data_IF_390190011912
#
_entry.id   IF_390190011912
#
_cell.length_a   1.000
_cell.length_b   1.000
_cell.length_c   1.000
_cell.angle_alpha   90.00
_cell.angle_beta   90.00
_cell.angle_gamma   90.00
#
_symmetry.space_group_name_H-M   'P 1'
#
loop_
_entity.id
_entity.type
_entity.pdbx_description
1 polymer ?
#
# COMPACT_ATOMS: atom_id res chain seq x y z
N UNK A 1 19.86 -2.91 -7.63
CA UNK A 1 18.43 -2.67 -7.85
C UNK A 1 17.65 -2.27 -9.17
N UNK A 2 16.95 -2.86 -9.94
CA UNK A 2 16.26 -2.82 -11.05
C UNK A 2 16.04 -1.35 -10.53
N UNK A 3 16.01 -0.29 -11.68
CA UNK A 3 15.40 0.74 -12.05
C UNK A 3 13.58 0.72 -11.55
N UNK A 4 13.19 -0.58 -12.55
CA UNK A 4 11.46 -0.63 -12.43
C UNK A 4 11.07 -0.61 -10.86
N UNK A 5 12.26 -1.79 -10.06
CA UNK A 5 11.49 -2.01 -8.97
C UNK A 5 11.95 -0.44 -7.99
N UNK A 6 12.99 0.63 -8.35
CA UNK A 6 12.92 1.41 -7.22
C UNK A 6 11.43 2.52 -7.65
N UNK A 7 11.24 2.59 -9.07
CA UNK A 7 10.15 3.37 -9.71
C UNK A 7 8.82 2.70 -9.19
N UNK A 8 8.88 1.71 -8.92
CA UNK A 8 7.51 1.13 -8.09
C UNK A 8 7.67 1.53 -6.59
N UNK A 9 8.60 1.38 -5.72
CA UNK A 9 9.09 1.98 -4.40
C UNK A 9 8.89 3.55 -4.44
N UNK A 10 9.22 4.09 -5.43
CA UNK A 10 8.92 5.64 -5.08
C UNK A 10 6.84 6.30 -5.32
N UNK A 11 6.48 5.46 -6.80
CA UNK A 11 5.14 4.89 -6.90
C UNK A 11 3.82 4.90 -5.41
N UNK A 12 4.45 3.39 -4.59
CA UNK A 12 3.94 2.87 -3.42
C UNK A 12 4.02 3.83 -2.13
N UNK A 13 5.11 4.39 -2.29
CA UNK A 13 5.49 5.60 -1.48
C UNK A 13 4.34 7.13 -1.60
N UNK A 14 3.91 7.20 -2.83
CA UNK A 14 3.03 8.35 -3.14
C UNK A 14 2.21 8.06 -2.97
N UNK A 15 1.41 6.55 -2.98
CA UNK A 15 0.15 6.27 -2.70
C UNK A 15 -0.16 6.18 -1.13
N UNK A 16 0.84 6.02 -0.42
CA UNK A 16 0.92 5.48 0.95
C UNK A 16 1.21 6.70 2.00
N UNK A 17 0.94 7.84 1.06
CA UNK A 17 1.30 9.17 1.82
C UNK A 17 1.55 9.09 3.15
N UNK A 18 2.34 9.99 4.26
CA UNK A 18 2.66 10.12 5.63
C UNK A 18 2.17 11.48 5.50
N UNK A 19 1.99 12.06 6.71
CA UNK A 19 1.48 13.50 7.43
C UNK A 19 2.76 14.70 7.15
N UNK A 20 3.83 13.49 7.61
CA UNK A 20 4.91 14.17 7.49
C UNK A 20 6.42 13.68 6.96
N UNK A 21 7.16 13.41 6.09
CA UNK A 21 8.15 13.30 5.56
C UNK A 21 9.56 13.69 5.72
N UNK A 22 10.49 13.19 6.23
CA UNK A 22 12.02 13.80 6.22
C UNK A 22 13.03 12.71 5.20
N UNK A 23 13.63 13.72 4.52
CA UNK A 23 14.91 12.88 3.83
C UNK A 23 16.29 12.81 4.76
N UNK A 24 16.45 12.18 4.98
CA UNK A 24 17.54 11.87 5.64
C UNK A 24 18.92 10.44 5.17
N UNK A 25 19.88 10.95 4.35
CA UNK A 25 21.36 10.93 3.99
C UNK A 25 20.61 9.53 2.93
N UNK A 26 19.74 9.66 1.98
CA UNK A 26 19.13 8.66 0.99
C UNK A 26 18.08 7.54 1.89
N UNK A 27 17.83 7.87 2.97
CA UNK A 27 16.45 7.54 3.57
C UNK A 27 15.68 7.98 3.38
N UNK A 28 14.39 7.75 3.62
CA UNK A 28 13.16 8.03 3.77
C UNK A 28 11.92 7.61 5.07
N UNK A 29 11.96 8.73 5.91
CA UNK A 29 11.62 8.51 7.75
C UNK A 29 10.05 9.38 7.35
N UNK A 30 9.43 8.36 7.71
CA UNK A 30 7.55 8.80 7.49
C UNK A 30 7.18 8.85 8.88
N UNK A 31 5.86 9.77 9.05
CA UNK A 31 5.34 9.82 10.16
C UNK A 31 3.96 10.35 10.17
N UNK A 32 3.59 9.22 10.95
CA UNK A 32 1.58 9.40 10.56
C UNK A 32 1.16 8.99 12.55
N UNK A 33 1.10 10.23 13.08
CA UNK A 33 0.65 9.84 15.01
C UNK A 33 -0.87 9.62 14.06
N UNK A 34 -1.40 8.64 15.10
CA UNK A 34 -2.79 8.10 15.06
C UNK A 34 -3.15 7.25 14.17
N UNK A 35 -2.02 7.05 13.42
CA UNK A 35 -2.13 5.76 12.40
C UNK A 35 -1.31 4.45 12.68
N UNK A 36 -2.27 3.40 12.14
CA UNK A 36 -1.09 2.41 12.61
C UNK A 36 -0.98 1.65 11.00
N UNK A 37 -0.67 2.46 10.24
CA UNK A 37 -0.58 2.30 8.58
C UNK A 37 0.54 2.61 8.84
N UNK A 38 2.18 1.17 8.84
CA UNK A 38 3.18 0.74 8.75
C UNK A 38 3.80 1.48 7.46
N UNK A 39 2.86 1.20 6.86
CA UNK A 39 3.48 1.97 4.96
C UNK A 39 3.82 3.68 5.32
N UNK A 40 3.04 4.48 6.64
CA UNK A 40 2.64 6.20 6.73
C UNK A 40 3.50 5.95 7.88
N UNK A 41 4.11 4.77 8.40
CA UNK A 41 5.13 4.82 9.90
C UNK A 41 6.40 4.39 9.50
N UNK A 42 7.56 4.66 8.69
CA UNK A 42 8.53 3.20 8.42
C UNK A 42 9.44 4.52 8.20
N UNK A 43 11.04 3.88 8.03
CA UNK A 43 11.96 3.92 7.81
C UNK A 43 12.31 3.50 6.12
N UNK A 44 12.09 3.97 5.00
CA UNK A 44 12.26 3.27 3.25
C UNK A 44 13.70 3.38 3.20
N UNK A 45 14.47 2.60 2.87
CA UNK A 45 16.08 2.95 2.89
C UNK A 45 16.41 2.68 1.17
N UNK A 46 15.90 3.67 0.40
CA UNK A 46 16.09 3.28 -1.00
C UNK A 46 16.99 4.08 -1.95
N UNK A 47 18.11 5.08 -1.40
CA UNK A 47 18.78 5.40 -2.22
C UNK A 47 20.11 5.64 -1.63
N UNK A 48 21.43 5.39 -2.15
CA UNK A 48 22.75 5.73 -1.92
C UNK A 48 22.69 6.50 -0.21
N UNK A 49 23.85 6.11 0.58
CA UNK A 49 24.15 6.87 1.58
C UNK A 49 25.44 7.01 2.13
N UNK A 50 25.68 7.95 2.70
CA UNK A 50 26.93 8.61 2.75
C UNK A 50 27.90 8.89 4.67
N UNK A 51 26.74 8.05 5.38
CA UNK A 51 26.49 8.59 6.33
C UNK A 51 27.06 6.99 7.14
N UNK A 52 27.61 6.60 8.73
CA UNK A 52 27.75 5.36 9.23
C UNK A 52 26.11 4.71 9.22
N UNK A 53 25.93 3.32 8.83
CA UNK A 53 24.61 2.60 9.01
C UNK A 53 24.24 2.61 10.45
N UNK A 54 25.32 2.58 11.27
CA UNK A 54 24.99 2.52 12.81
C UNK A 54 24.80 3.57 13.56
N UNK A 55 24.98 4.98 12.88
CA UNK A 55 24.03 5.90 12.94
C UNK A 55 23.24 6.66 12.72
N UNK A 56 22.98 5.67 11.50
CA UNK A 56 21.75 6.09 10.73
C UNK A 56 21.25 5.56 11.75
N UNK A 57 20.57 4.22 12.38
CA UNK A 57 19.49 3.67 12.36
C UNK A 57 19.34 4.00 13.67
N UNK A 58 20.43 4.70 14.84
CA UNK A 58 20.49 5.06 15.95
C UNK A 58 19.58 6.55 16.10
N UNK A 59 19.97 7.18 14.95
CA UNK A 59 19.13 8.15 14.56
C UNK A 59 17.64 8.45 14.56
N UNK A 60 16.54 7.38 13.31
CA UNK A 60 15.71 6.87 13.47
C UNK A 60 15.46 6.85 14.44
N UNK A 61 15.57 5.65 15.52
CA UNK A 61 15.22 5.18 16.79
C UNK A 61 14.84 6.23 17.59
N UNK A 62 15.80 7.35 17.60
CA UNK A 62 15.33 8.42 18.68
C UNK A 62 14.24 9.60 17.72
N UNK A 63 14.42 9.65 16.73
CA UNK A 63 13.13 10.43 15.62
C UNK A 63 12.19 9.84 16.41
N UNK A 64 11.94 8.63 15.89
CA UNK A 64 10.51 7.77 16.23
C UNK A 64 9.97 7.80 17.46
N UNK A 65 11.10 7.56 17.93
CA UNK A 65 10.84 7.51 20.02
C UNK A 65 10.06 9.09 20.14
N UNK A 66 11.06 10.34 20.08
CA UNK A 66 10.75 11.19 19.98
C UNK A 66 8.88 11.56 19.33
N UNK A 67 8.53 10.86 18.46
CA UNK A 67 7.61 10.92 17.98
C UNK A 67 6.59 10.39 18.47
N UNK A 68 6.64 9.44 19.71
CA UNK A 68 5.66 8.52 20.13
C UNK A 68 5.55 7.11 18.95
N UNK A 69 6.21 6.80 18.35
CA UNK A 69 6.06 5.63 17.10
C UNK A 69 6.76 4.95 17.29
N UNK A 70 6.61 3.49 17.25
CA UNK A 70 7.43 2.72 17.09
C UNK A 70 8.71 2.71 15.80
N UNK A 71 9.78 2.18 16.14
CA UNK A 71 11.03 2.10 14.53
C UNK A 71 10.33 1.05 13.94
N UNK A 72 9.96 1.33 12.82
CA UNK A 72 10.25 0.60 11.45
C UNK A 72 10.93 0.27 10.56
N UNK A 73 11.69 -0.30 10.12
CA UNK A 73 12.54 -0.38 8.64
C UNK A 73 11.42 -1.20 7.76
N UNK A 74 11.31 -0.33 6.51
CA UNK A 74 10.60 -0.76 5.30
C UNK A 74 11.50 -0.93 4.23
N UNK A 75 12.26 -2.77 4.06
CA UNK A 75 13.09 -3.10 3.69
C UNK A 75 12.71 -4.22 2.69
N UNK A 76 13.48 -3.85 1.53
CA UNK A 76 13.13 -5.23 0.14
C UNK A 76 14.69 -5.63 -0.19
N UNK A 77 15.10 -6.43 -1.45
CA UNK A 77 15.99 -7.03 -1.20
C UNK A 77 17.09 -6.16 -1.86
N UNK A 78 16.65 -4.74 -2.32
CA UNK A 78 17.34 -3.71 -3.39
C UNK A 78 17.39 -2.63 -2.02
N UNK A 79 17.42 -2.54 -0.71
CA UNK A 79 17.59 -1.40 0.27
C UNK A 79 18.75 -1.51 0.52
N UNK A 80 19.24 -0.44 0.87
CA UNK A 80 20.51 0.07 0.66
C UNK A 80 21.06 0.79 2.15
N UNK A 81 22.57 0.49 2.79
CA UNK A 81 23.03 -0.66 2.26
C UNK A 81 22.38 -2.08 2.07
N UNK A 82 23.30 -2.80 1.46
CA UNK A 82 23.14 -3.94 1.32
C UNK A 82 22.64 -5.04 2.60
N UNK A 83 23.72 -4.77 3.44
CA UNK A 83 23.71 -5.53 4.49
C UNK A 83 22.37 -5.20 5.70
N UNK A 84 21.79 -4.05 5.28
CA UNK A 84 21.12 -3.31 6.45
C UNK A 84 20.06 -4.23 7.49
N UNK A 85 19.36 -4.95 6.29
CA UNK A 85 18.48 -6.35 6.43
C UNK A 85 19.05 -7.02 7.74
N UNK A 86 20.56 -7.92 7.75
CA UNK A 86 21.65 -8.37 8.72
C UNK A 86 21.43 -7.73 9.89
N UNK A 87 22.09 -6.08 9.50
CA UNK A 87 22.35 -5.54 10.90
C UNK A 87 20.98 -4.85 11.78
N UNK A 88 20.25 -5.05 11.21
CA UNK A 88 19.10 -5.00 11.76
C UNK A 88 18.36 -6.13 12.84
N UNK A 89 18.74 -6.94 12.03
CA UNK A 89 18.37 -8.59 12.61
C UNK A 89 19.12 -9.24 14.30
N UNK A 90 20.57 -8.72 13.90
CA UNK A 90 21.43 -8.40 14.80
C UNK A 90 21.45 -7.61 16.27
N UNK A 91 20.81 -6.58 15.71
CA UNK A 91 20.03 -5.94 16.90
C UNK A 91 18.77 -6.15 17.44
N UNK A 92 18.37 -7.56 17.31
CA UNK A 92 17.26 -7.93 17.20
C UNK A 92 15.90 -7.40 17.07
N UNK A 93 15.63 -6.85 16.06
CA UNK A 93 14.99 -6.56 15.17
C UNK A 93 13.94 -7.64 14.62
N UNK A 94 12.93 -8.11 14.86
CA UNK A 94 12.27 -9.10 13.94
C UNK A 94 11.34 -8.97 12.97
N UNK A 95 11.53 -9.43 11.79
CA UNK A 95 11.19 -9.98 10.30
C UNK A 95 9.48 -9.68 10.59
N UNK A 96 9.35 -8.57 9.97
CA UNK A 96 7.46 -9.01 9.82
C UNK A 96 6.78 -8.76 8.51
N UNK A 97 4.87 -9.26 7.98
CA UNK A 97 4.76 -8.57 7.79
C UNK A 97 5.27 -9.09 5.89
N UNK A 98 5.93 -10.20 5.81
CA UNK A 98 6.21 -9.89 4.20
C UNK A 98 5.18 -9.72 2.94
N UNK A 99 5.53 -8.96 2.22
CA UNK A 99 4.30 -8.44 1.27
C UNK A 99 4.71 -8.27 0.39
N UNK A 100 4.05 -8.92 -0.92
CA UNK A 100 4.50 -8.96 -2.24
C UNK A 100 3.75 -7.81 -3.21
N UNK A 101 4.34 -6.99 -3.73
CA UNK A 101 4.25 -6.28 -5.00
C UNK A 101 3.81 -7.04 -6.29
N UNK A 102 2.93 -6.77 -6.67
CA UNK A 102 2.69 -7.24 -7.92
C UNK A 102 2.06 -6.21 -8.94
N UNK A 103 2.16 -6.76 -10.12
CA UNK A 103 1.62 -5.48 -11.40
C UNK A 103 1.08 -6.31 -12.73
N UNK A 104 0.21 -5.88 -13.47
CA UNK A 104 -0.40 -6.13 -14.28
C UNK A 104 -0.27 -5.03 -15.46
N UNK A 105 0.87 -5.20 -16.58
CA UNK A 105 0.61 -4.92 -17.78
C UNK A 105 -0.86 -5.10 -18.34
N UNK A 106 -1.75 -3.60 -18.23
CA UNK A 106 -3.06 -3.35 -19.12
C UNK A 106 -2.98 -3.87 -20.67
N UNK A 107 -2.19 -3.30 -21.43
CA UNK A 107 -2.18 -4.11 -22.49
C UNK A 107 -2.16 -5.16 -23.21
N UNK A 108 -1.87 -5.94 -21.87
CA UNK A 108 -1.56 -7.74 -21.77
C UNK A 108 -3.07 -8.67 -21.49
N UNK A 109 -4.01 -7.61 -20.58
CA UNK A 109 -5.05 -8.29 -20.12
C UNK A 109 -6.00 -7.77 -21.33
N UNK A 110 -7.25 -8.54 -21.39
CA UNK A 110 -8.64 -8.55 -22.07
C UNK A 110 -9.61 -7.77 -21.24
N UNK A 111 -9.66 -6.60 -21.73
CA UNK A 111 -10.92 -5.72 -21.06
C UNK A 111 -12.13 -6.96 -20.28
N UNK A 112 -12.56 -6.05 -19.71
CA UNK A 112 -13.43 -7.42 -18.78
C UNK A 112 -15.21 -6.20 -18.39
N UNK A 113 -16.02 -6.72 -18.48
CA UNK A 113 -17.55 -5.41 -17.96
C UNK A 113 -17.31 -5.33 -16.71
N UNK A 114 -17.31 -4.12 -16.08
CA UNK A 114 -17.54 -3.53 -15.12
C UNK A 114 -18.43 -4.10 -14.18
N UNK A 115 -18.53 -4.49 -13.23
CA UNK A 115 -19.59 -5.39 -12.44
C UNK A 115 -21.06 -4.79 -12.20
N UNK A 116 -21.95 -4.85 -12.19
CA UNK A 116 -23.12 -4.21 -11.76
C UNK A 116 -23.25 -3.70 -10.61
N UNK A 117 -23.51 -2.63 -9.93
CA UNK A 117 -23.55 -2.29 -8.91
C UNK A 117 -21.94 -1.03 -8.64
N UNK A 118 -21.34 -1.53 -9.04
CA UNK A 118 -19.89 -0.97 -9.13
C UNK A 118 -20.29 1.20 -9.34
N UNK A 119 -19.90 1.52 -8.14
CA UNK A 119 -19.97 3.09 -8.52
C UNK A 119 -18.71 3.90 -7.86
N UNK A 120 -17.83 5.05 -8.23
CA UNK A 120 -16.84 5.89 -7.88
C UNK A 120 -18.13 6.92 -7.02
N UNK A 121 -16.90 6.94 -6.03
CA UNK A 121 -17.48 7.41 -4.63
C UNK A 121 -17.06 9.04 -4.64
N UNK A 122 -17.42 9.88 -4.25
CA UNK A 122 -16.64 10.63 -3.56
C UNK A 122 -15.57 10.47 -2.04
N UNK A 123 -14.64 11.36 -1.97
CA UNK A 123 -13.94 10.94 -1.21
C UNK A 123 -14.23 10.86 0.09
N UNK A 124 -14.55 11.63 0.81
CA UNK A 124 -15.29 11.49 1.96
C UNK A 124 -16.73 10.50 2.50
N UNK A 125 -17.25 10.70 1.36
CA UNK A 125 -18.39 9.63 1.68
C UNK A 125 -17.89 8.23 1.90
N UNK A 126 -17.53 7.70 0.87
CA UNK A 126 -16.41 6.44 0.88
C UNK A 126 -15.67 6.11 1.73
N UNK A 127 -14.88 7.27 2.52
CA UNK A 127 -13.79 6.68 3.71
C UNK A 127 -15.00 6.78 4.82
N UNK A 128 -16.20 7.08 5.13
CA UNK A 128 -17.34 6.72 6.13
C UNK A 128 -17.74 5.72 5.96
N UNK A 129 -17.95 5.25 4.55
CA UNK A 129 -18.86 3.49 3.85
C UNK A 129 -17.79 3.02 4.43
N UNK A 130 -16.62 2.77 3.79
CA UNK A 130 -15.85 1.77 3.92
C UNK A 130 -15.34 1.82 5.53
N UNK A 131 -15.23 2.76 6.21
CA UNK A 131 -14.73 2.58 7.34
C UNK A 131 -16.03 1.84 7.98
N UNK A 132 -17.20 1.79 8.37
CA UNK A 132 -18.19 1.43 8.74
C UNK A 132 -18.34 -0.07 8.18
N UNK A 133 -18.19 -0.68 6.97
CA UNK A 133 -18.09 -1.83 6.65
C UNK A 133 -17.06 -2.50 7.07
N UNK A 134 -15.89 -1.94 7.83
CA UNK A 134 -14.92 -2.47 8.12
C UNK A 134 -14.86 -2.93 9.46
N UNK A 135 -15.73 -2.14 10.50
CA UNK A 135 -16.00 -2.40 11.85
C UNK A 135 -15.17 -1.64 12.56
N UNK A 136 -13.69 -2.09 12.57
CA UNK A 136 -12.80 -1.56 12.92
C UNK A 136 -11.52 -0.93 12.56
N UNK A 137 -11.90 0.48 12.03
CA UNK A 137 -11.01 1.27 11.43
C UNK A 137 -9.08 1.03 12.08
N UNK A 138 -7.91 1.04 11.11
CA UNK A 138 -6.87 1.48 11.91
C UNK A 138 -6.22 2.40 12.11
N UNK A 139 -6.80 3.49 11.89
CA UNK A 139 -6.70 5.29 11.68
C UNK A 139 -8.33 5.72 12.18
N UNK A 140 -8.40 7.04 12.64
CA UNK A 140 -8.80 7.55 13.16
C UNK A 140 -9.99 8.14 11.42
N UNK A 141 -10.73 8.79 11.14
CA UNK A 141 -11.68 9.37 10.06
C UNK A 141 -10.88 10.25 9.67
N UNK A 142 -10.15 11.35 10.39
CA UNK A 142 -9.63 12.43 10.14
C UNK A 142 -7.96 11.94 9.73
N UNK A 143 -7.79 11.32 10.41
CA UNK A 143 -6.19 11.38 10.12
C UNK A 143 -6.18 10.06 8.73
N UNK A 144 -7.12 9.40 8.77
CA UNK A 144 -7.17 8.50 6.87
C UNK A 144 -8.06 9.49 6.29
N UNK A 145 -8.43 10.72 6.31
CA UNK A 145 -9.17 11.78 5.24
C UNK A 145 -7.71 12.47 4.99
N UNK A 146 -7.37 13.27 5.69
CA UNK A 146 -5.68 14.13 5.90
C UNK A 146 -4.48 13.35 5.43
N UNK A 147 -4.40 11.92 5.45
CA UNK A 147 -3.61 10.96 4.67
C UNK A 147 -3.70 11.15 3.54
N UNK A 148 -5.05 10.85 2.84
CA UNK A 148 -5.47 10.63 1.76
C UNK A 148 -5.26 11.92 0.75
N UNK A 149 -5.65 13.07 1.25
CA UNK A 149 -5.91 14.38 0.64
C UNK A 149 -4.57 14.55 0.53
N UNK A 150 -3.15 14.64 1.16
CA UNK A 150 -1.71 14.80 1.17
C UNK A 150 -1.29 13.81 0.35
N UNK A 151 -2.11 12.88 -0.50
CA UNK A 151 -1.25 11.91 -1.51
C UNK A 151 -1.52 12.80 -2.93
N UNK A 152 0.05 12.46 -3.50
CA UNK A 152 -0.06 13.08 -4.67
C UNK A 152 -0.08 12.25 -5.94
N UNK A 153 -1.57 11.81 -5.77
CA UNK A 153 -2.06 10.92 -6.25
C UNK A 153 -3.92 11.25 -6.80
N UNK A 154 -4.12 10.96 -8.20
CA UNK A 154 -5.58 10.69 -8.25
C UNK A 154 -6.37 9.35 -7.78
N UNK A 155 -7.26 9.73 -6.91
CA UNK A 155 -8.21 8.62 -6.12
C UNK A 155 -9.16 8.49 -7.13
N UNK A 156 -9.81 7.49 -7.36
CA UNK A 156 -10.96 6.58 -7.18
C UNK A 156 -11.37 5.78 -6.37
N UNK A 157 -12.00 6.39 -5.51
CA UNK A 157 -12.85 5.50 -4.04
C UNK A 157 -13.92 4.78 -4.62
N UNK A 158 -14.06 3.47 -4.43
CA UNK A 158 -15.26 2.56 -4.71
C UNK A 158 -15.50 2.24 -4.46
N UNK A 159 -17.20 1.61 -4.73
CA UNK A 159 -18.06 0.35 -3.83
C UNK A 159 -18.60 -0.42 -4.74
N UNK A 160 -18.96 -1.72 -4.17
CA UNK A 160 -20.12 -2.62 -4.78
C UNK A 160 -21.17 -2.80 -3.76
N UNK A 161 -22.35 -2.40 -5.00
CA UNK A 161 -23.59 -2.72 -4.02
C UNK A 161 -24.18 -3.85 -4.82
N UNK A 162 -25.09 -4.68 -4.02
CA UNK A 162 -26.10 -5.63 -4.57
C UNK A 162 -27.29 -5.97 -3.39
N UNK A 163 -28.32 -5.59 -4.17
CA UNK A 163 -29.49 -5.78 -3.53
C UNK A 163 -29.72 -4.47 -2.26
N UNK A 164 -29.23 -3.61 -3.22
CA UNK A 164 -29.23 -2.13 -2.29
C UNK A 164 -28.52 -1.86 -1.05
N UNK A 165 -27.50 -3.26 -0.78
CA UNK A 165 -26.40 -3.19 0.01
C UNK A 165 -24.99 -2.87 -0.16
N UNK A 166 -24.22 -2.03 0.11
CA UNK A 166 -22.75 -2.46 -0.05
C UNK A 166 -21.73 -3.64 0.64
N UNK A 167 -21.59 -4.05 -0.48
CA UNK A 167 -20.91 -5.35 0.18
C UNK A 167 -20.05 -5.75 -0.19
N UNK A 168 -18.78 -4.72 -0.97
CA UNK A 168 -17.57 -4.41 -1.02
C UNK A 168 -17.04 -3.05 -1.19
N UNK A 169 -15.87 -2.82 -1.16
CA UNK A 169 -14.94 -1.25 -0.52
C UNK A 169 -13.53 -1.82 -1.52
N UNK A 170 -13.45 -0.83 -1.86
CA UNK A 170 -11.35 -0.38 -2.10
C UNK A 170 -11.49 0.83 -2.94
N UNK A 171 -10.25 1.72 -3.38
CA UNK A 171 -10.14 1.86 -4.10
C UNK A 171 -8.91 2.27 -4.70
N UNK A 172 -8.92 2.88 -5.93
CA UNK A 172 -8.18 3.23 -6.54
C UNK A 172 -6.85 4.14 -6.33
N UNK A 173 -5.99 4.59 -7.13
CA UNK A 173 -5.02 5.62 -6.77
C UNK A 173 -4.17 5.66 -8.02
N UNK A 174 -4.45 6.87 -8.91
CA UNK A 174 -3.48 6.69 -10.33
C UNK A 174 -2.12 7.50 -10.14
N UNK A 175 -1.27 7.53 -10.33
CA UNK A 175 0.40 8.01 -10.30
C UNK A 175 1.24 8.05 -11.68
N UNK A 176 0.64 9.13 -12.69
CA UNK A 176 1.27 8.70 -14.04
C UNK A 176 0.61 7.54 -14.56
N UNK A 177 1.58 6.57 -15.06
CA UNK A 177 1.19 5.60 -16.25
C UNK A 177 0.78 4.11 -14.78
N UNK A 178 0.91 4.34 -13.83
CA UNK A 178 1.02 3.59 -12.92
C UNK A 178 -0.74 3.96 -11.80
N UNK A 179 -1.06 2.49 -12.07
CA UNK A 179 -2.87 2.81 -11.22
C UNK A 179 -2.92 1.16 -9.54
N UNK A 180 -2.83 1.83 -8.68
CA UNK A 180 -2.49 0.84 -7.63
C UNK A 180 -4.27 0.57 -6.82
N UNK A 181 -4.26 -0.58 -6.98
CA UNK A 181 -5.35 -1.19 -6.10
C UNK A 181 -5.05 -1.16 -4.65
N UNK A 182 -5.94 -0.59 -4.03
CA UNK A 182 -6.31 -0.36 -2.61
C UNK A 182 -7.76 -0.57 -1.47
N UNK A 183 -6.79 -0.92 -0.32
CA UNK A 183 -8.07 -1.26 0.87
C UNK A 183 -9.46 -2.09 -0.26
N UNK A 184 -9.05 -3.48 -0.45
CA UNK A 184 -10.52 -4.33 -0.94
C UNK A 184 -10.91 -4.67 -0.05
N UNK A 185 -12.28 -4.65 0.44
CA UNK A 185 -12.58 -4.94 1.28
C UNK A 185 -13.91 -5.42 1.45
N UNK A 186 -14.06 -6.83 1.48
CA UNK A 186 -15.10 -7.62 1.71
C UNK A 186 -15.35 -8.42 2.99
N UNK A 187 -16.80 -8.14 4.03
CA UNK A 187 -17.08 -8.16 5.10
C UNK A 187 -17.24 -9.71 5.24
N UNK A 188 -16.46 -10.30 6.19
CA UNK A 188 -16.56 -11.95 6.38
C UNK A 188 -17.80 -12.68 6.37
N UNK A 189 -18.85 -12.24 6.31
CA UNK A 189 -20.34 -12.95 6.04
C UNK A 189 -20.65 -13.09 4.59
N UNK A 190 -19.83 -12.26 4.02
CA UNK A 190 -20.23 -11.55 2.10
C UNK A 190 -18.76 -12.79 1.54
N UNK A 191 -17.85 -12.73 1.92
CA UNK A 191 -16.69 -13.11 1.48
C UNK A 191 -17.17 -14.82 0.49
N UNK A 192 -16.22 -15.12 -0.77
CA UNK A 192 -16.68 -16.68 -1.45
C UNK A 192 -18.02 -16.32 -1.97
N UNK A 193 -18.24 -15.23 -1.94
CA UNK A 193 -19.14 -14.69 -3.85
C UNK A 193 -18.81 -14.00 -4.86
N UNK A 194 -17.68 -13.74 -5.11
CA UNK A 194 -17.45 -12.76 -6.33
C UNK A 194 -17.03 -12.07 -5.80
N UNK A 195 -17.11 -10.94 -4.96
CA UNK A 195 -17.33 -9.43 -4.86
C UNK A 195 -15.89 -9.15 -4.80
N UNK A 196 -14.96 -9.56 -4.29
CA UNK A 196 -13.36 -8.56 -4.76
C UNK A 196 -12.95 -9.36 -5.47
N UNK A 197 -13.35 -9.83 -6.43
CA UNK A 197 -12.92 -10.38 -7.86
C UNK A 197 -13.59 -9.52 -8.88
N UNK A 198 -14.78 -8.78 -8.64
CA UNK A 198 -15.82 -8.11 -9.29
C UNK A 198 -15.62 -6.77 -9.09
N UNK A 199 -15.04 -6.74 -8.23
CA UNK A 199 -14.18 -5.36 -7.81
C UNK A 199 -12.98 -4.58 -8.43
N UNK A 200 -12.32 -5.46 -8.21
CA UNK A 200 -10.79 -5.60 -8.95
C UNK A 200 -10.54 -5.88 -10.45
N UNK A 201 -11.75 -6.40 -10.85
CA UNK A 201 -12.13 -6.15 -12.36
C UNK A 201 -12.22 -4.66 -12.84
N UNK A 202 -13.19 -3.67 -11.86
CA UNK A 202 -13.96 -2.67 -12.00
C UNK A 202 -13.10 -2.11 -11.96
N UNK A 203 -11.89 -1.59 -10.85
CA UNK A 203 -10.57 -1.29 -10.70
C UNK A 203 -9.70 -1.20 -11.74
N UNK A 204 -9.57 -2.45 -12.58
CA UNK A 204 -8.66 -2.98 -13.70
C UNK A 204 -8.95 -1.80 -14.69
N UNK A 205 -10.58 -1.89 -14.82
CA UNK A 205 -11.35 -1.19 -16.25
C UNK A 205 -11.13 0.55 -15.67
N UNK A 206 -11.36 0.61 -14.35
CA UNK A 206 -11.44 2.39 -14.00
C UNK A 206 -9.67 2.78 -14.80
N UNK A 207 -8.40 1.64 -14.40
CA UNK A 207 -7.21 2.14 -14.57
C UNK A 207 -7.05 2.39 -16.23
N UNK A 208 -7.77 1.76 -17.06
CA UNK A 208 -7.60 1.36 -18.43
C UNK A 208 -8.54 2.75 -18.87
N UNK A 209 -9.41 3.09 -18.72
CA UNK A 209 -10.31 4.09 -18.95
C UNK A 209 -9.93 5.49 -17.87
N UNK A 210 -8.94 5.66 -17.09
CA UNK A 210 -8.52 6.33 -16.93
C UNK A 210 -6.62 6.99 -17.28
N UNK A 211 -6.48 6.16 -18.76
CA UNK A 211 -5.37 5.95 -19.02
C UNK A 211 -3.82 5.74 -18.57
N UNK A 212 -3.91 4.72 -17.52
CA UNK A 212 -3.18 3.96 -16.78
C UNK A 212 -2.51 2.89 -18.06
N UNK A 213 -0.99 2.46 -18.29
CA UNK A 213 -0.71 1.63 -18.75
C UNK A 213 -0.55 0.09 -17.54
N UNK A 214 -0.25 0.70 -16.13
CA UNK A 214 -0.03 -0.35 -14.90
C UNK A 214 -0.99 -0.28 -14.22
N UNK A 215 -1.24 -1.55 -14.12
CA UNK A 215 -1.88 -2.17 -12.57
C UNK A 215 -0.76 -2.42 -11.77
N UNK A 216 -1.01 -2.49 -10.28
CA UNK A 216 -0.32 -2.74 -9.10
C UNK A 216 -0.79 -2.82 -8.04
N UNK A 217 -0.66 -3.78 -7.33
CA UNK A 217 -1.16 -3.55 -5.64
C UNK A 217 -0.08 -4.12 -4.79
N UNK A 218 -0.47 -4.77 -3.52
CA UNK A 218 0.36 -4.80 -2.39
C UNK A 218 -0.17 -5.86 -1.58
N UNK A 219 0.16 -7.32 -1.42
CA UNK A 219 -0.76 -8.08 -0.47
C UNK A 219 0.27 -9.16 0.35
N UNK A 220 -0.62 -9.32 1.54
CA UNK A 220 0.62 -9.74 2.13
C UNK A 220 0.58 -11.57 1.93
N UNK A 221 2.00 -11.81 1.68
CA UNK A 221 2.38 -13.14 1.56
C UNK A 221 1.81 -14.24 1.99
N UNK A 222 1.03 -14.25 3.65
CA UNK A 222 0.35 -15.47 4.16
C UNK A 222 -1.22 -15.03 3.22
N UNK A 223 -1.48 -13.70 2.69
CA UNK A 223 -2.79 -13.75 2.17
C UNK A 223 -2.84 -14.94 1.15
N UNK A 224 -2.89 -15.88 1.34
CA UNK A 224 -3.25 -17.06 -0.29
C UNK A 224 -4.42 -16.57 -0.29
N UNK A 225 -5.65 -16.90 -0.60
CA UNK A 225 -6.73 -17.03 -1.39
C UNK A 225 -6.62 -15.28 -1.96
N UNK A 226 -6.38 -14.03 -1.07
CA UNK A 226 -6.04 -13.13 -2.32
C UNK A 226 -5.20 -12.73 -3.35
N UNK A 227 -4.05 -13.44 -3.05
CA UNK A 227 -3.11 -13.75 -4.07
C UNK A 227 -3.59 -14.33 -5.12
N UNK A 228 -4.69 -15.60 -5.10
CA UNK A 228 -4.65 -15.90 -6.07
C UNK A 228 -6.12 -15.72 -7.00
N UNK A 229 -6.59 -14.62 -6.19
CA UNK A 229 -7.16 -13.76 -7.55
C UNK A 229 -6.93 -13.21 -8.28
N UNK A 230 -5.89 -12.70 -7.57
CA UNK A 230 -4.97 -11.37 -7.99
C UNK A 230 -3.79 -11.53 -9.47
N UNK A 231 -3.29 -13.42 -9.45
CA UNK A 231 -2.82 -14.23 -10.40
C UNK A 231 -3.79 -14.31 -11.31
N UNK A 232 -5.34 -14.98 -10.40
CA UNK A 232 -6.24 -15.15 -12.15
C UNK A 232 -6.42 -14.08 -12.82
N UNK A 233 -6.41 -12.50 -12.40
CA UNK A 233 -6.29 -11.61 -12.76
C UNK A 233 -5.04 -11.04 -13.96
N UNK A 234 -4.19 -11.90 -13.81
CA UNK A 234 -3.07 -12.00 -14.76
C UNK A 234 -2.27 -11.03 -14.13
N UNK A 235 -1.80 -10.40 -12.49
CA UNK A 235 -1.28 -10.23 -12.38
C UNK A 235 -0.09 -11.02 -11.81
N UNK A 236 1.36 -10.06 -11.86
CA UNK A 236 2.72 -11.45 -11.32
C UNK A 236 3.47 -10.58 -10.30
N UNK A 237 4.07 -11.33 -9.46
CA UNK A 237 4.90 -10.44 -8.57
C UNK A 237 6.28 -10.15 -9.07
N UNK A 238 6.35 -9.61 -8.11
CA UNK A 238 7.72 -8.15 -8.87
C UNK A 238 9.06 -8.35 -7.91
N UNK A 239 8.37 -7.88 -6.25
CA UNK A 239 9.71 -7.91 -5.83
C UNK A 239 8.21 -8.12 -4.27
N UNK A 240 8.90 -8.48 -3.26
CA UNK A 240 8.53 -8.53 -2.01
C UNK A 240 9.23 -7.35 -0.72
N UNK A 241 8.36 -6.61 -0.02
CA UNK A 241 9.34 -6.11 0.86
C UNK A 241 8.88 -6.60 2.32
N UNK A 242 9.64 -6.01 3.68
CA UNK A 242 8.92 -6.63 4.76
C UNK A 242 9.12 -5.22 5.30
N UNK A 243 8.94 -5.66 7.08
CA UNK A 243 9.38 -4.86 7.94
C UNK A 243 10.36 -5.54 9.26
N UNK A 244 11.42 -4.51 9.28
CA UNK A 244 12.13 -4.48 10.90
C UNK A 244 11.60 -3.65 11.56
N UNK A 245 11.73 -4.23 13.10
CA UNK A 245 11.16 -4.05 14.15
C UNK A 245 11.30 -4.33 15.42
N UNK A 246 11.97 -3.49 16.21
CA UNK A 246 11.95 -4.36 17.84
C UNK A 246 10.58 -4.20 18.62
N UNK A 247 10.11 -5.13 19.29
CA UNK A 247 9.06 -5.69 20.13
C UNK A 247 9.35 -5.36 21.19
#
# INVERSE_FOLDING_TARGET
>A
MTEHVRRLEEITLNSSSALRQQFYDGWILRFSPGSEVKRSNSVTALYPSTLEVAAKIAYCEQAYADAGLPTRFRLNASSLPAQLDQLLAERGCRKIEPTLVMLLPLRQCAAQPVAPGFAVKDLDEWITLSSALRGKPRETLEARRQRLASAPVSWFPVTLTVAAQTVCSGIGGRDGEYFGLFDLFTPEALRRRGYSTALAISLIETARASGASYAYLQVDEANGPARRIYERLGFCPVYTYWYRTQV
#
